data_IF_108925505836
#
_entry.id   IF_108925505836
#
_cell.length_a   1.000
_cell.length_b   1.000
_cell.length_c   1.000
_cell.angle_alpha   90.00
_cell.angle_beta   90.00
_cell.angle_gamma   90.00
#
_symmetry.space_group_name_H-M   'P 1'
#
loop_
_entity.id
_entity.type
_entity.pdbx_description
1 polymer ?
#
# COMPACT_ATOMS: atom_id res chain seq x y z
N UNK A 1 8.31 11.74 -26.88
CA UNK A 1 7.88 10.45 -26.90
C UNK A 1 6.44 10.85 -26.06
N UNK A 2 4.91 10.28 -26.61
CA UNK A 2 3.90 9.79 -25.83
C UNK A 2 3.69 8.59 -24.66
N UNK A 3 4.21 8.38 -23.95
CA UNK A 3 3.77 7.03 -23.48
C UNK A 3 2.88 6.63 -23.46
N UNK A 4 2.38 5.63 -24.08
CA UNK A 4 1.20 4.93 -24.70
C UNK A 4 0.47 4.93 -22.54
N UNK A 5 -1.06 5.52 -22.80
CA UNK A 5 -1.72 5.23 -21.38
C UNK A 5 -1.83 3.89 -21.26
N UNK A 6 -1.40 3.62 -20.04
CA UNK A 6 -1.31 2.28 -19.36
C UNK A 6 -2.86 2.01 -19.07
N UNK A 7 -3.23 1.01 -20.02
CA UNK A 7 -4.96 0.83 -19.57
C UNK A 7 -5.52 0.51 -18.28
N UNK A 8 -4.51 0.04 -17.12
CA UNK A 8 -4.70 -0.13 -16.00
C UNK A 8 -5.68 1.22 -15.75
N UNK A 9 -5.07 2.09 -16.07
CA UNK A 9 -5.03 3.41 -15.27
C UNK A 9 -6.44 4.71 -15.92
N UNK A 10 -6.99 3.68 -16.78
CA UNK A 10 -8.13 4.16 -18.02
C UNK A 10 -8.96 4.30 -16.78
N UNK A 11 -9.93 5.86 -17.18
CA UNK A 11 -11.23 6.06 -16.80
C UNK A 11 -10.69 6.70 -15.53
N UNK A 12 -10.15 6.93 -14.45
CA UNK A 12 -9.57 7.86 -13.53
C UNK A 12 -9.68 9.14 -13.34
N UNK A 13 -10.31 10.06 -12.73
CA UNK A 13 -10.12 11.38 -12.79
C UNK A 13 -8.80 11.44 -12.55
N UNK A 14 -8.34 11.02 -11.45
CA UNK A 14 -6.50 11.31 -11.25
C UNK A 14 -5.74 11.00 -12.08
N UNK A 15 -4.42 11.64 -12.66
CA UNK A 15 -3.41 11.36 -13.21
C UNK A 15 -2.67 9.80 -12.69
N UNK A 16 -2.39 8.98 -13.49
CA UNK A 16 -1.98 8.01 -13.17
C UNK A 16 -0.66 8.24 -11.73
N UNK A 17 0.12 9.16 -11.88
CA UNK A 17 1.31 9.63 -11.34
C UNK A 17 0.79 9.89 -9.63
N UNK A 18 -0.43 10.69 -9.45
CA UNK A 18 -1.39 10.73 -8.48
C UNK A 18 -1.40 9.37 -7.94
N UNK A 19 -2.38 8.46 -8.45
CA UNK A 19 -2.91 7.34 -8.27
C UNK A 19 -1.85 6.72 -7.85
N UNK A 20 -0.38 6.35 -8.49
CA UNK A 20 0.42 5.55 -8.19
C UNK A 20 1.26 5.73 -6.96
N UNK A 21 1.35 7.15 -6.60
CA UNK A 21 1.95 7.69 -5.45
C UNK A 21 1.09 7.63 -3.92
N UNK A 22 0.07 7.78 -4.41
CA UNK A 22 -1.16 7.34 -2.95
C UNK A 22 -0.67 5.62 -2.80
N UNK A 23 -1.30 5.21 -3.92
CA UNK A 23 -0.53 3.65 -3.50
C UNK A 23 0.55 3.18 -2.68
N UNK A 24 1.33 4.04 -3.15
CA UNK A 24 2.97 3.37 -3.17
C UNK A 24 2.87 3.97 -1.70
N UNK A 25 2.67 4.96 -1.33
CA UNK A 25 2.51 5.76 -0.04
C UNK A 25 2.14 4.67 1.37
N UNK A 26 0.45 4.61 1.01
CA UNK A 26 0.28 3.21 1.65
C UNK A 26 0.61 2.18 2.04
N UNK A 27 1.27 1.19 0.71
CA UNK A 27 2.11 0.16 0.85
C UNK A 27 3.07 0.25 1.43
N UNK A 28 4.37 1.40 1.00
CA UNK A 28 5.65 1.56 1.16
C UNK A 28 5.71 2.10 3.30
N UNK A 29 4.85 2.90 3.87
CA UNK A 29 5.02 3.33 5.03
C UNK A 29 3.57 3.12 6.15
N UNK A 30 4.03 2.91 7.36
CA UNK A 30 2.74 2.50 8.35
C UNK A 30 2.14 3.77 8.28
N UNK A 31 1.18 3.95 7.24
CA UNK A 31 0.15 5.29 6.89
C UNK A 31 -1.51 5.08 6.88
N UNK A 32 -2.07 5.39 7.70
CA UNK A 32 -3.68 5.48 7.74
C UNK A 32 -4.02 5.78 6.28
N UNK A 33 -5.01 5.65 6.11
CA UNK A 33 -5.61 5.78 4.45
C UNK A 33 -6.26 7.25 5.15
N UNK A 34 -6.33 7.84 6.09
CA UNK A 34 -6.52 9.46 6.57
C UNK A 34 -5.09 10.24 6.15
N UNK A 35 -4.49 9.39 6.97
CA UNK A 35 -2.83 10.24 6.53
C UNK A 35 -2.50 10.43 5.47
N UNK A 36 -2.77 9.13 4.50
CA UNK A 36 -2.34 9.81 2.72
C UNK A 36 -3.23 10.90 2.65
N UNK A 37 -4.70 10.63 2.59
CA UNK A 37 -5.23 12.07 1.86
C UNK A 37 -4.70 13.31 2.37
N UNK A 38 -4.60 13.62 3.56
CA UNK A 38 -3.95 15.12 4.30
C UNK A 38 -3.21 15.35 3.79
N UNK A 39 -2.17 14.08 3.38
CA UNK A 39 -0.93 14.12 2.90
C UNK A 39 -0.86 14.72 1.30
N UNK A 40 -1.83 14.42 0.78
CA UNK A 40 -2.44 14.83 -0.78
C UNK A 40 -3.08 16.06 -0.88
N UNK A 41 -3.87 16.56 0.48
CA UNK A 41 -4.39 17.58 0.41
C UNK A 41 -3.42 18.71 0.68
N UNK A 42 -2.34 18.49 1.46
CA UNK A 42 -1.11 19.61 1.58
C UNK A 42 -0.73 19.99 0.62
N UNK A 43 -0.90 18.90 -0.71
CA UNK A 43 -0.61 19.29 -1.68
C UNK A 43 -1.35 19.96 -2.90
N UNK A 44 -2.49 20.67 -2.29
CA UNK A 44 -3.95 20.91 -3.09
C UNK A 44 -4.50 19.61 -4.16
N UNK A 45 -4.05 18.55 -3.65
CA UNK A 45 -4.85 17.38 -4.73
C UNK A 45 -6.07 16.57 -2.87
N UNK A 46 -7.42 16.84 -3.65
CA UNK A 46 -8.65 16.77 -2.72
C UNK A 46 -8.80 15.23 -3.45
N UNK A 47 -8.62 14.40 -2.16
CA UNK A 47 -8.98 12.90 -2.45
C UNK A 47 -9.42 12.71 -1.21
N UNK A 48 -10.53 11.84 -1.17
CA UNK A 48 -11.28 11.15 -0.02
C UNK A 48 -10.12 9.82 0.51
N UNK A 49 -10.18 9.18 1.61
CA UNK A 49 -9.53 8.33 2.05
C UNK A 49 -10.38 6.88 1.50
N UNK A 50 -11.51 7.00 1.24
CA UNK A 50 -12.32 5.74 0.43
C UNK A 50 -11.54 5.68 -1.00
N UNK A 51 -11.35 6.97 -1.58
CA UNK A 51 -10.98 6.87 -2.65
C UNK A 51 -9.15 6.06 -2.79
N UNK A 52 -8.46 6.73 -2.02
CA UNK A 52 -7.29 5.86 -1.60
C UNK A 52 -7.90 4.48 -1.54
N UNK A 53 -8.58 3.76 -0.47
CA UNK A 53 -8.64 2.49 -0.65
C UNK A 53 -9.37 2.05 -1.69
N UNK A 54 -10.05 2.41 -2.51
CA UNK A 54 -10.24 1.69 -3.49
C UNK A 54 -8.99 1.76 -4.42
N UNK A 55 -7.91 2.86 -4.58
CA UNK A 55 -6.81 2.71 -5.39
C UNK A 55 -6.30 1.44 -4.91
N UNK A 56 -5.90 1.39 -3.03
CA UNK A 56 -5.73 0.35 -2.75
C UNK A 56 -5.67 -0.92 -2.85
N UNK A 57 -6.81 -1.68 -3.27
CA UNK A 57 -7.89 -2.43 -4.11
C UNK A 57 -6.99 -2.85 -5.18
N UNK A 58 -7.40 -1.65 -6.25
CA UNK A 58 -7.38 -1.75 -7.88
C UNK A 58 -5.72 -2.41 -7.91
N UNK A 59 -4.83 -1.34 -7.50
CA UNK A 59 -3.28 -1.31 -7.92
C UNK A 59 -2.63 -1.79 -6.69
N UNK A 60 -2.92 -2.16 -5.54
CA UNK A 60 -2.17 -2.82 -4.78
C UNK A 60 -1.43 -4.12 -5.03
N UNK A 61 -2.13 -5.14 -5.81
CA UNK A 61 -0.96 -5.95 -5.95
C UNK A 61 -0.19 -5.89 -6.42
N UNK A 62 -0.22 -4.92 -7.80
CA UNK A 62 0.89 -5.02 -8.94
C UNK A 62 2.23 -4.73 -7.91
N UNK A 63 1.75 -3.23 -7.13
CA UNK A 63 2.81 -2.61 -6.36
C UNK A 63 3.59 -3.70 -5.19
N UNK A 64 2.59 -4.37 -4.31
CA UNK A 64 3.20 -5.30 -3.54
C UNK A 64 3.97 -6.55 -4.38
N UNK A 65 3.90 -6.92 -5.38
CA UNK A 65 4.32 -7.87 -5.95
C UNK A 65 5.73 -6.88 -6.59
N UNK A 66 5.93 -5.96 -6.85
CA UNK A 66 7.03 -5.30 -7.49
C UNK A 66 8.11 -4.73 -6.17
N UNK A 67 6.91 -4.70 -5.03
CA UNK A 67 8.15 -4.35 -3.55
C UNK A 67 8.93 -5.60 -3.14
N UNK A 68 7.95 -6.50 -3.18
CA UNK A 68 8.25 -7.69 -2.77
C UNK A 68 9.74 -8.54 -3.51
N UNK A 69 9.77 -8.20 -4.73
CA UNK A 69 10.40 -8.58 -6.28
C UNK A 69 12.00 -7.94 -5.78
N UNK A 70 12.09 -6.52 -5.10
CA UNK A 70 12.91 -5.61 -4.48
C UNK A 70 13.53 -5.90 -3.28
N UNK A 71 12.83 -7.00 -2.87
CA UNK A 71 13.56 -7.19 -1.52
C UNK A 71 14.58 -8.14 -1.57
N UNK A 72 15.62 -8.11 -0.33
CA UNK A 72 16.82 -8.85 -0.21
C UNK A 72 15.97 -10.02 -0.35
N UNK A 73 16.84 -11.11 -1.08
CA UNK A 73 16.87 -12.46 -0.65
C UNK A 73 16.62 -12.87 0.64
N UNK A 74 15.70 -14.27 0.79
CA UNK A 74 15.72 -14.42 2.27
C UNK A 74 16.90 -15.00 2.70
N UNK A 75 17.59 -14.52 3.98
CA UNK A 75 18.27 -15.43 4.69
C UNK A 75 17.89 -16.89 5.26
N UNK A 76 18.97 -17.59 5.90
CA UNK A 76 18.73 -19.20 6.14
C UNK A 76 17.83 -18.84 7.86
N UNK A 77 18.11 -18.33 8.56
CA UNK A 77 17.78 -17.88 9.76
C UNK A 77 16.43 -17.03 9.58
N UNK A 78 15.45 -17.94 10.91
CA UNK A 78 14.16 -17.25 10.94
C UNK A 78 13.85 -16.88 12.13
N UNK A 79 13.63 -15.69 12.54
CA UNK A 79 12.99 -15.20 14.23
C UNK A 79 11.27 -15.32 14.36
N UNK A 80 10.92 -15.95 15.71
CA UNK A 80 9.39 -16.54 15.58
C UNK A 80 9.27 -15.73 16.23
N UNK A 81 8.25 -14.51 16.09
CA UNK A 81 7.54 -13.63 16.88
C UNK A 81 6.25 -14.34 17.30
N UNK A 82 6.16 -13.79 18.61
CA UNK A 82 4.54 -13.84 18.69
C UNK A 82 4.03 -12.96 19.46
N UNK A 83 2.71 -12.57 18.86
CA UNK A 83 1.82 -11.19 18.87
C UNK A 83 0.50 -11.28 19.27
N UNK A 84 -0.06 -11.27 20.45
CA UNK A 84 -1.69 -10.31 20.89
C UNK A 84 -2.37 -9.73 20.20
N UNK A 85 -3.24 -10.05 19.08
CA UNK A 85 -4.19 -8.41 18.35
C UNK A 85 -5.56 -9.25 18.64
N UNK A 86 -6.40 -7.86 18.61
CA UNK A 86 -7.85 -7.79 18.82
C UNK A 86 -8.69 -6.99 17.28
N UNK A 87 -9.35 -8.39 17.21
CA UNK A 87 -9.85 -8.00 15.75
C UNK A 87 -11.58 -7.91 16.34
N UNK A 88 -12.21 -7.13 16.09
CA UNK A 88 -13.45 -6.99 16.45
C UNK A 88 -13.73 -6.96 17.86
N UNK A 89 -12.82 -6.74 18.29
CA UNK A 89 -13.14 -6.84 20.17
C UNK A 89 -12.61 -8.86 20.41
N UNK A 90 -12.14 -9.57 19.47
CA UNK A 90 -11.83 -11.17 20.18
C UNK A 90 -10.41 -11.05 19.76
N UNK A 91 -9.61 -11.68 20.64
CA UNK A 91 -8.06 -11.87 20.85
C UNK A 91 -7.80 -12.84 20.23
N UNK A 92 -6.96 -12.54 19.02
CA UNK A 92 -6.12 -13.68 18.23
C UNK A 92 -4.86 -13.64 18.39
N UNK A 93 -4.15 -15.00 18.38
CA UNK A 93 -2.62 -15.35 18.34
C UNK A 93 -1.77 -15.04 17.13
N UNK A 94 -1.25 -13.97 17.12
CA UNK A 94 -0.73 -14.26 15.51
C UNK A 94 1.28 -14.41 15.68
N UNK A 95 1.54 -15.96 14.88
CA UNK A 95 2.77 -15.70 14.93
C UNK A 95 3.61 -15.32 13.68
N UNK A 96 4.40 -14.62 13.94
CA UNK A 96 5.11 -13.73 12.69
C UNK A 96 6.25 -14.53 12.51
N UNK A 97 6.84 -15.00 11.31
CA UNK A 97 7.81 -15.24 10.86
C UNK A 97 8.83 -14.39 10.10
N UNK A 98 10.02 -13.67 10.87
CA UNK A 98 10.59 -12.40 10.56
C UNK A 98 12.16 -13.12 10.20
N UNK A 99 12.48 -12.90 8.82
CA UNK A 99 14.13 -13.17 8.20
C UNK A 99 14.82 -12.18 8.93
N UNK A 100 16.12 -12.78 9.39
CA UNK A 100 17.26 -12.08 9.54
C UNK A 100 17.22 -10.81 8.41
#
# INVERSE_FOLDING_TARGET
>A
MRTAKDPLYRRHRFPPEVISYAVWLYFRFPLSLRMVEEMLAARGIGVTYETVRQWGRKFGKPFSDRIRQRAPARGDKWHLDEVVISIAGEQHWLWRAVDQ
#
